data_IF_520054818040
#
_entry.id   IF_520054818040
#
_cell.length_a   1.000
_cell.length_b   1.000
_cell.length_c   1.000
_cell.angle_alpha   90.00
_cell.angle_beta   90.00
_cell.angle_gamma   90.00
#
_symmetry.space_group_name_H-M   'P 1'
#
loop_
_entity.id
_entity.type
_entity.pdbx_description
1 polymer ?
#
# COMPACT_ATOMS: atom_id res chain seq x y z
N UNK A 1 7.08 10.70 37.90
CA UNK A 1 8.19 11.71 38.06
C UNK A 1 7.54 13.09 37.15
N UNK A 2 6.22 12.84 36.89
CA UNK A 2 5.67 14.63 36.62
C UNK A 2 5.98 15.03 35.01
N UNK A 3 6.56 14.08 33.92
CA UNK A 3 6.95 14.50 33.09
C UNK A 3 5.59 14.17 32.06
N UNK A 4 5.21 15.15 30.71
CA UNK A 4 3.54 14.93 30.08
C UNK A 4 4.70 14.80 28.80
N UNK A 5 4.13 13.92 28.35
CA UNK A 5 4.38 13.23 26.96
C UNK A 5 3.21 13.71 26.18
N UNK A 6 3.93 14.69 25.00
CA UNK A 6 3.04 14.57 23.94
C UNK A 6 3.06 14.48 23.00
N UNK A 7 2.49 13.78 21.64
CA UNK A 7 2.89 13.58 20.21
C UNK A 7 2.20 13.83 19.69
N UNK A 8 2.50 13.92 18.07
CA UNK A 8 1.64 14.79 17.16
C UNK A 8 0.90 13.82 15.87
N UNK A 9 0.07 13.13 16.52
CA UNK A 9 0.27 11.33 15.52
C UNK A 9 -0.72 11.31 14.03
N UNK A 10 -0.83 13.05 13.94
CA UNK A 10 -1.51 12.90 12.87
C UNK A 10 -0.56 13.68 11.91
N UNK A 11 0.33 14.28 12.64
CA UNK A 11 0.87 14.70 11.13
C UNK A 11 1.48 14.73 10.07
N UNK A 12 2.19 12.77 10.40
CA UNK A 12 2.68 12.22 9.47
C UNK A 12 2.17 11.45 8.26
N UNK A 13 0.66 11.48 8.33
CA UNK A 13 -0.42 10.34 8.11
C UNK A 13 -0.42 10.01 6.59
N UNK A 14 -0.40 11.63 6.00
CA UNK A 14 -0.63 11.95 4.60
C UNK A 14 1.18 11.15 3.82
N UNK A 15 1.97 12.05 4.65
CA UNK A 15 3.28 11.70 4.15
C UNK A 15 3.69 10.42 4.20
N UNK A 16 3.08 9.45 4.84
CA UNK A 16 3.27 7.99 4.96
C UNK A 16 1.93 7.28 3.84
N UNK A 17 1.20 8.09 3.77
CA UNK A 17 0.45 7.18 2.70
C UNK A 17 1.02 7.75 1.49
N UNK A 18 1.60 9.36 1.14
CA UNK A 18 2.47 9.61 -0.06
C UNK A 18 3.22 8.26 -0.30
N UNK A 19 4.45 8.08 0.32
CA UNK A 19 5.50 7.21 0.07
C UNK A 19 4.67 5.54 0.05
N UNK A 20 3.90 4.89 0.56
CA UNK A 20 3.64 3.78 -0.12
C UNK A 20 2.93 4.30 -1.68
N UNK A 21 2.50 5.03 -2.23
CA UNK A 21 1.83 5.21 -3.50
C UNK A 21 3.68 5.29 -4.17
N UNK A 22 4.76 6.25 -3.57
CA UNK A 22 5.82 5.99 -4.03
C UNK A 22 6.70 4.80 -4.67
N UNK A 23 6.31 3.81 -3.54
CA UNK A 23 6.83 2.48 -3.86
C UNK A 23 5.82 2.07 -4.99
N UNK A 24 4.34 1.88 -4.78
CA UNK A 24 4.09 1.45 -5.63
C UNK A 24 3.86 2.04 -7.17
N UNK A 25 4.02 3.16 -7.19
CA UNK A 25 4.37 3.86 -8.97
C UNK A 25 6.42 3.15 -9.22
N UNK A 26 6.97 3.58 -8.27
CA UNK A 26 8.42 2.60 -8.58
C UNK A 26 8.05 1.09 -9.01
N UNK A 27 7.64 0.42 -8.12
CA UNK A 27 7.40 -1.21 -8.52
C UNK A 27 6.35 -0.95 -9.85
N UNK A 28 5.63 -0.95 -9.71
CA UNK A 28 4.27 -0.86 -11.17
C UNK A 28 5.42 -0.50 -12.17
N UNK A 29 5.82 0.77 -12.31
CA UNK A 29 6.24 1.43 -13.92
C UNK A 29 7.98 1.21 -13.86
N UNK A 30 8.43 -0.06 -13.00
CA UNK A 30 9.99 -0.09 -13.00
C UNK A 30 10.93 1.30 -12.39
N UNK A 31 10.42 2.03 -12.33
CA UNK A 31 11.50 3.72 -11.97
C UNK A 31 12.93 3.16 -11.22
N UNK A 32 13.40 2.69 -10.30
CA UNK A 32 14.20 2.58 -9.68
C UNK A 32 15.03 1.94 -11.01
N UNK A 33 14.64 0.37 -11.09
CA UNK A 33 15.30 -0.08 -12.45
C UNK A 33 15.42 1.10 -13.81
N UNK A 34 14.84 1.23 -14.30
CA UNK A 34 14.74 2.25 -15.16
C UNK A 34 16.01 3.58 -15.04
N UNK A 35 15.66 4.12 -13.69
CA UNK A 35 16.78 4.76 -13.26
C UNK A 35 18.51 4.54 -12.99
N UNK A 36 18.55 3.42 -12.67
CA UNK A 36 19.81 3.08 -12.63
C UNK A 36 20.42 2.27 -13.55
N UNK A 37 19.28 1.50 -14.68
CA UNK A 37 20.03 1.05 -15.78
C UNK A 37 20.18 1.79 -17.54
N UNK A 38 19.52 2.97 -17.57
CA UNK A 38 18.90 4.28 -18.62
C UNK A 38 20.30 4.75 -18.74
N UNK A 39 20.89 5.47 -17.77
CA UNK A 39 21.77 6.40 -17.46
C UNK A 39 23.30 5.70 -18.19
N UNK A 40 23.47 4.33 -17.67
CA UNK A 40 24.44 3.42 -18.15
C UNK A 40 24.63 2.59 -19.33
N UNK A 41 23.61 2.05 -19.38
CA UNK A 41 23.21 1.00 -21.12
C UNK A 41 22.16 1.35 -22.07
N UNK A 42 21.91 2.80 -21.78
CA UNK A 42 20.51 3.08 -22.41
C UNK A 42 21.30 3.51 -23.88
N UNK A 43 22.27 3.70 -24.15
CA UNK A 43 22.95 4.24 -25.75
C UNK A 43 23.25 2.89 -26.22
N UNK A 44 23.16 1.92 -25.81
CA UNK A 44 23.79 0.60 -26.89
C UNK A 44 22.54 -0.04 -26.46
N UNK A 45 21.43 -0.16 -25.44
CA UNK A 45 20.55 -0.94 -25.05
C UNK A 45 18.94 -0.41 -24.93
N UNK A 46 19.10 0.66 -25.93
CA UNK A 46 17.79 1.64 -25.69
C UNK A 46 16.76 0.70 -25.92
N UNK A 47 16.63 0.24 -26.91
CA UNK A 47 15.31 -0.49 -27.28
C UNK A 47 14.87 -2.44 -26.34
N UNK A 48 16.12 -2.80 -26.08
CA UNK A 48 15.66 -4.09 -24.56
C UNK A 48 15.15 -3.20 -23.81
N UNK A 49 15.52 -2.48 -23.05
CA UNK A 49 15.54 -1.75 -21.73
C UNK A 49 13.63 -0.62 -22.18
N UNK A 50 13.98 -0.40 -23.04
CA UNK A 50 12.33 0.43 -23.57
C UNK A 50 11.52 -1.13 -23.23
N UNK A 51 11.91 -1.98 -24.39
CA UNK A 51 10.64 -3.52 -24.46
C UNK A 51 10.38 -4.24 -22.58
N UNK A 52 11.25 -3.74 -22.01
CA UNK A 52 11.24 -4.66 -21.16
C UNK A 52 10.05 -3.60 -19.92
N UNK A 53 10.30 -2.12 -19.85
CA UNK A 53 9.28 -1.13 -18.92
C UNK A 53 8.36 -1.19 -19.50
N UNK A 54 8.12 -1.83 -21.16
CA UNK A 54 6.48 -1.36 -21.31
C UNK A 54 5.41 -2.50 -20.58
N UNK A 55 6.12 -3.40 -19.98
CA UNK A 55 5.53 -4.63 -19.02
C UNK A 55 5.29 -3.69 -17.99
N UNK A 56 5.34 -2.77 -17.67
CA UNK A 56 4.62 -1.82 -16.75
C UNK A 56 2.56 -2.10 -16.24
N UNK A 57 2.61 -1.69 -15.18
CA UNK A 57 1.41 -1.95 -14.69
C UNK A 57 0.74 -0.78 -14.20
N UNK A 58 -0.51 -0.36 -14.58
CA UNK A 58 -1.18 0.63 -14.09
C UNK A 58 -1.48 0.54 -12.72
N UNK A 59 -1.97 1.18 -12.27
CA UNK A 59 -2.86 1.32 -10.72
C UNK A 59 -4.82 1.33 -10.64
N UNK A 60 -5.05 2.26 -11.70
CA UNK A 60 -6.25 2.24 -11.87
C UNK A 60 -6.98 0.92 -12.57
N UNK A 61 -8.15 1.14 -11.94
CA UNK A 61 -9.13 -0.49 -11.86
C UNK A 61 -8.27 -1.67 -10.66
N UNK A 62 -7.10 -1.78 -10.63
CA UNK A 62 -6.59 -2.14 -9.81
C UNK A 62 -6.72 -2.16 -8.19
N UNK A 63 -7.45 -3.37 -7.54
CA UNK A 63 -8.05 -3.53 -5.97
C UNK A 63 -6.29 -3.27 -5.16
N UNK A 64 -6.81 -2.56 -4.03
CA UNK A 64 -5.43 -2.46 -3.11
C UNK A 64 -6.06 -2.95 -1.22
N UNK A 65 -5.75 -3.25 -0.61
CA UNK A 65 -5.94 -4.09 0.52
C UNK A 65 -5.46 -3.64 1.61
N UNK A 66 -6.10 -2.91 2.49
CA UNK A 66 -5.55 -1.87 3.81
C UNK A 66 -5.71 -2.25 5.12
N UNK A 67 -4.85 -3.04 5.34
CA UNK A 67 -4.68 -3.52 6.60
C UNK A 67 -4.27 -2.81 7.55
N UNK A 68 -5.06 -2.27 8.73
CA UNK A 68 -4.80 -1.39 9.55
C UNK A 68 -6.03 0.00 9.15
N UNK A 69 -7.11 0.55 9.10
CA UNK A 69 -8.41 1.43 8.64
C UNK A 69 -7.88 2.35 9.67
N UNK A 70 -6.69 2.92 10.35
CA UNK A 70 -6.70 4.01 11.43
C UNK A 70 -6.20 5.16 10.23
N UNK A 71 -5.97 6.52 11.09
CA UNK A 71 -5.42 7.45 10.59
C UNK A 71 -4.97 7.05 8.87
N UNK A 72 -3.40 7.11 8.93
CA UNK A 72 -2.62 6.52 7.55
C UNK A 72 -3.89 5.91 6.73
N UNK A 73 -4.24 4.54 6.94
CA UNK A 73 -4.85 3.65 6.11
C UNK A 73 -5.96 3.98 5.25
N UNK A 74 -6.74 5.53 6.21
CA UNK A 74 -7.57 6.50 5.20
C UNK A 74 -6.99 7.37 4.32
N UNK A 75 -5.89 7.69 4.84
CA UNK A 75 -5.02 8.71 3.79
C UNK A 75 -4.72 8.09 2.79
N UNK A 76 -4.41 6.67 2.44
CA UNK A 76 -4.02 5.79 1.37
C UNK A 76 -5.09 5.55 0.79
N UNK A 77 -6.27 5.56 1.09
CA UNK A 77 -7.77 4.76 0.75
C UNK A 77 -8.23 6.00 -0.43
N UNK A 78 -7.94 6.99 0.81
CA UNK A 78 -8.72 8.67 -0.63
C UNK A 78 -7.62 8.46 -1.65
N UNK A 79 -6.19 8.65 -1.53
CA UNK A 79 -5.22 8.62 -2.60
C UNK A 79 -6.03 7.67 -3.54
N UNK A 80 -6.12 6.38 -3.15
CA UNK A 80 -6.49 5.19 -3.92
C UNK A 80 -7.39 5.50 -4.73
N UNK A 81 -8.57 5.95 -4.10
CA UNK A 81 -9.88 6.35 -4.74
C UNK A 81 -9.48 7.46 -5.59
N UNK A 82 -8.96 8.71 -5.38
CA UNK A 82 -8.09 9.41 -6.18
C UNK A 82 -7.70 9.02 -7.61
N UNK A 83 -6.76 8.07 -7.83
CA UNK A 83 -6.65 6.86 -8.60
C UNK A 83 -7.18 6.38 -8.79
N UNK A 84 -8.76 5.78 -8.80
CA UNK A 84 -9.44 4.91 -9.50
C UNK A 84 -9.36 3.55 -9.37
N UNK A 85 -8.49 3.21 -8.09
CA UNK A 85 -8.45 1.73 -8.00
C UNK A 85 -9.44 1.73 -6.49
N UNK A 86 -10.05 0.42 -6.66
CA UNK A 86 -10.89 -0.30 -5.68
C UNK A 86 -9.99 -0.71 -4.62
N UNK A 87 -11.07 -0.45 -3.73
CA UNK A 87 -10.33 0.32 -2.13
C UNK A 87 -11.35 -0.93 -0.98
N UNK A 88 -10.24 -2.15 -0.43
CA UNK A 88 -11.02 -3.00 0.29
C UNK A 88 -9.70 -2.75 1.83
N UNK A 89 -10.77 -3.01 2.97
CA UNK A 89 -10.56 -2.39 4.26
C UNK A 89 -10.00 -3.67 5.51
N UNK A 90 -9.24 -3.75 6.12
CA UNK A 90 -9.18 -4.74 7.27
C UNK A 90 -9.02 -4.00 8.46
N UNK A 91 -10.16 -4.07 9.85
CA UNK A 91 -9.48 -3.49 10.85
C UNK A 91 -10.30 -3.94 12.11
N UNK A 92 -9.80 -3.99 12.97
CA UNK A 92 -10.40 -4.91 14.02
C UNK A 92 -11.22 -4.15 15.69
N UNK A 93 -11.40 -2.37 14.90
CA UNK A 93 -12.05 -1.92 15.94
C UNK A 93 -13.18 -1.14 14.92
N UNK A 94 -13.11 -1.35 13.50
CA UNK A 94 -14.01 -0.18 13.17
C UNK A 94 -14.60 -1.26 12.03
N UNK A 95 -15.70 -0.77 11.87
CA UNK A 95 -16.51 -1.82 10.87
C UNK A 95 -16.98 -1.27 9.46
N UNK A 96 -16.85 0.39 9.64
CA UNK A 96 -17.11 1.47 8.45
C UNK A 96 -16.66 2.26 8.98
N UNK A 97 -16.32 3.44 7.88
CA UNK A 97 -16.46 4.80 7.61
C UNK A 97 -16.99 5.40 6.64
N UNK A 98 -17.12 6.64 6.76
CA UNK A 98 -17.22 7.68 5.82
C UNK A 98 -16.15 8.71 5.78
N UNK A 99 -15.81 8.32 4.39
CA UNK A 99 -14.64 8.70 4.14
C UNK A 99 -14.76 9.80 3.05
N UNK A 100 -14.19 11.12 3.77
CA UNK A 100 -14.58 12.54 2.79
C UNK A 100 -13.49 12.84 2.74
N UNK A 101 -13.41 12.92 0.56
CA UNK A 101 -11.97 13.13 -0.42
C UNK A 101 -12.34 14.57 -0.35
N UNK A 102 -11.67 15.73 -0.16
CA UNK A 102 -11.62 16.81 -0.54
C UNK A 102 -10.63 17.39 -1.37
N UNK A 103 -11.65 18.30 -2.11
CA UNK A 103 -10.54 18.74 -3.76
C UNK A 103 -9.78 20.07 -3.00
N UNK A 104 -8.74 20.66 -4.16
CA UNK A 104 -8.23 21.81 -3.72
C UNK A 104 -9.32 23.43 -3.66
N UNK A 105 -10.34 22.74 -4.72
CA UNK A 105 -11.54 23.64 -5.20
C UNK A 105 -12.54 23.62 -4.19
N UNK A 106 -12.17 23.04 -2.87
CA UNK A 106 -13.29 23.07 -2.23
C UNK A 106 -14.78 22.03 -2.49
N UNK A 107 -14.21 21.60 -3.46
CA UNK A 107 -15.18 19.90 -3.47
C UNK A 107 -15.37 18.98 -2.79
N UNK A 108 -15.89 18.10 -2.36
CA UNK A 108 -15.74 16.48 -1.35
C UNK A 108 -16.88 16.01 -2.51
N UNK A 109 -15.93 14.31 -1.86
CA UNK A 109 -16.83 13.68 -1.81
C UNK A 109 -17.11 12.33 -0.78
N UNK A 110 -17.77 11.79 -0.60
CA UNK A 110 -17.74 10.84 0.54
C UNK A 110 -18.20 9.21 0.06
N UNK A 111 -16.87 8.49 0.68
CA UNK A 111 -16.80 6.95 0.04
C UNK A 111 -17.83 6.74 2.09
N UNK A 112 -18.59 5.69 1.62
CA UNK A 112 -19.18 4.16 2.60
C UNK A 112 -17.75 3.19 2.44
N UNK A 113 -16.39 3.44 3.37
CA UNK A 113 -16.10 1.73 3.45
C UNK A 113 -15.89 1.08 4.39
N UNK A 114 -16.68 0.14 3.82
CA UNK A 114 -16.82 -1.48 5.32
C UNK A 114 -15.45 -1.89 5.12
N UNK A 115 -15.33 -1.90 6.83
CA UNK A 115 -14.18 -3.75 6.89
C UNK A 115 -14.62 -4.60 6.35
N UNK A 116 -14.01 -5.94 5.90
CA UNK A 116 -14.07 -6.96 5.61
C UNK A 116 -13.29 -8.06 6.40
N UNK A 117 -12.99 -9.24 6.30
CA UNK A 117 -12.30 -10.20 7.14
C UNK A 117 -11.03 -10.22 6.04
N UNK A 118 -10.03 -10.45 6.71
CA UNK A 118 -8.53 -10.02 6.18
C UNK A 118 -8.25 -10.96 5.23
N UNK A 119 -8.93 -12.43 5.59
CA UNK A 119 -8.78 -13.11 4.36
C UNK A 119 -9.22 -12.98 2.89
N UNK A 120 -10.72 -12.23 3.12
CA UNK A 120 -11.56 -12.20 1.68
C UNK A 120 -10.66 -10.91 1.18
N UNK A 121 -10.02 -9.86 1.93
CA UNK A 121 -8.93 -9.13 1.05
C UNK A 121 -7.51 -9.25 0.75
N UNK A 122 -7.03 -10.02 1.05
CA UNK A 122 -5.83 -11.08 0.65
C UNK A 122 -6.03 -11.78 -0.45
N UNK A 123 -7.07 -12.10 -0.79
CA UNK A 123 -8.08 -13.09 -1.67
C UNK A 123 -7.83 -12.23 -3.00
N UNK A 124 -8.56 -11.09 -3.06
CA UNK A 124 -9.16 -9.64 -3.73
C UNK A 124 -7.47 -8.78 -4.53
N UNK A 125 -7.29 -8.57 -3.07
CA UNK A 125 -6.18 -7.36 -3.44
C UNK A 125 -5.31 -7.82 -4.55
N UNK A 126 -4.64 -7.10 -5.59
CA UNK A 126 -3.43 -7.12 -6.55
C UNK A 126 -2.38 -6.31 -5.59
N UNK A 127 -2.52 -5.34 -4.96
CA UNK A 127 -1.63 -4.54 -4.07
C UNK A 127 -2.04 -4.92 -1.99
N UNK A 128 -1.37 -5.02 -1.35
CA UNK A 128 -1.63 -5.26 0.06
C UNK A 128 -0.71 -4.28 0.78
N UNK A 129 -1.29 -3.08 1.47
CA UNK A 129 -0.71 -2.66 2.52
C UNK A 129 -0.82 -2.26 4.11
N UNK A 130 -0.13 -2.28 4.95
CA UNK A 130 0.66 -2.61 6.22
C UNK A 130 0.09 -0.87 6.97
N UNK A 131 -0.53 -0.92 7.93
CA UNK A 131 -1.35 -0.05 8.64
C UNK A 131 -0.92 -0.23 10.02
N UNK A 132 -0.45 -0.83 10.96
CA UNK A 132 -0.96 -1.82 12.25
C UNK A 132 0.38 -0.97 13.24
N UNK A 133 -0.07 -0.81 14.50
CA UNK A 133 0.97 -0.95 14.87
C UNK A 133 1.97 -2.14 15.16
N UNK A 134 2.89 -2.30 15.77
CA UNK A 134 4.11 -3.20 16.37
C UNK A 134 2.87 -4.23 17.37
N UNK A 135 2.97 -5.77 17.06
CA UNK A 135 2.44 -6.69 17.40
C UNK A 135 3.15 -7.77 17.87
N UNK A 136 2.75 -8.34 18.87
CA UNK A 136 4.30 -9.62 19.30
C UNK A 136 3.36 -10.91 18.05
N UNK A 137 3.11 -10.66 17.17
CA UNK A 137 2.67 -11.92 16.49
C UNK A 137 2.26 -11.56 14.91
N UNK A 138 3.49 -12.23 13.98
CA UNK A 138 2.68 -11.78 12.30
C UNK A 138 1.69 -11.78 12.14
N UNK A 139 1.42 -10.01 11.42
CA UNK A 139 0.45 -10.12 10.92
C UNK A 139 -0.18 -10.92 9.25
N UNK A 140 1.18 -11.04 8.78
CA UNK A 140 1.47 -11.81 7.08
C UNK A 140 2.52 -13.09 7.55
N UNK A 141 2.05 -13.75 7.46
CA UNK A 141 2.68 -15.11 7.52
C UNK A 141 2.95 -15.80 6.30
N UNK A 142 3.08 -17.04 6.33
CA UNK A 142 2.81 -18.37 5.57
C UNK A 142 1.50 -18.07 5.00
N UNK A 143 0.58 -18.32 6.16
CA UNK A 143 -0.79 -18.63 5.78
C UNK A 143 -1.01 -17.35 4.85
N UNK A 144 -1.14 -16.44 5.11
CA UNK A 144 -1.50 -14.97 4.81
C UNK A 144 -0.71 -14.82 2.67
N UNK A 145 0.46 -14.85 2.77
CA UNK A 145 1.22 -15.51 1.70
C UNK A 145 0.14 -16.23 0.60
N UNK A 146 -0.08 -17.12 1.10
CA UNK A 146 -1.13 -18.50 0.35
C UNK A 146 -2.20 -18.05 -0.09
N UNK A 147 -2.42 -16.96 0.74
CA UNK A 147 -4.17 -16.27 0.25
C UNK A 147 -4.18 -15.29 -0.84
N UNK A 148 -2.95 -14.75 -1.22
CA UNK A 148 -2.59 -13.48 -1.90
C UNK A 148 -2.54 -14.46 -3.19
N UNK A 149 -2.70 -13.02 -4.45
CA UNK A 149 -3.08 -13.60 -5.40
C UNK A 149 -1.39 -13.47 -6.03
N UNK A 150 -1.28 -14.41 -7.32
CA UNK A 150 0.17 -14.50 -7.55
C UNK A 150 0.40 -12.87 -8.07
N UNK A 151 1.67 -12.53 -7.88
CA UNK A 151 1.91 -11.46 -8.57
C UNK A 151 1.75 -10.40 -7.86
N UNK A 152 0.88 -10.57 -6.79
CA UNK A 152 0.37 -9.33 -5.45
C UNK A 152 1.48 -9.12 -4.92
N UNK A 153 1.62 -7.25 -4.68
CA UNK A 153 2.91 -6.24 -3.82
C UNK A 153 2.12 -6.37 -2.39
N UNK A 154 3.08 -6.77 -1.16
CA UNK A 154 2.89 -6.18 -0.72
C UNK A 154 3.77 -4.76 -0.31
N UNK A 155 3.17 -3.88 0.52
CA UNK A 155 4.18 -2.71 1.38
C UNK A 155 3.70 -2.48 2.49
N UNK A 156 4.65 -2.48 3.28
CA UNK A 156 5.15 -2.30 4.60
C UNK A 156 5.80 -1.18 5.27
N UNK A 157 5.06 0.02 5.07
CA UNK A 157 5.58 1.30 5.90
C UNK A 157 5.38 1.18 7.32
N UNK A 158 4.31 0.88 7.77
CA UNK A 158 4.22 0.29 9.55
C UNK A 158 5.33 0.34 10.47
N UNK A 159 6.00 -1.16 10.44
CA UNK A 159 6.65 -1.50 11.41
C UNK A 159 7.40 -2.74 10.99
N UNK A 160 8.74 -2.76 11.20
CA UNK A 160 9.62 -4.31 11.39
C UNK A 160 8.47 -5.61 12.80
N UNK A 161 8.68 -6.68 12.03
CA UNK A 161 8.32 -7.58 12.83
C UNK A 161 6.47 -7.98 12.92
N UNK A 162 5.64 -7.48 11.94
CA UNK A 162 4.92 -7.31 11.40
C UNK A 162 4.29 -8.58 10.36
N UNK A 163 5.47 -8.64 9.26
CA UNK A 163 5.44 -9.41 8.19
C UNK A 163 6.41 -10.64 9.52
N UNK A 164 6.32 -12.11 8.65
CA UNK A 164 7.25 -13.16 8.69
C UNK A 164 7.84 -13.36 7.56
N UNK A 165 9.54 -12.83 7.55
CA UNK A 165 10.47 -12.72 6.58
C UNK A 165 10.84 -14.18 6.03
N UNK A 166 11.05 -15.01 6.73
CA UNK A 166 10.83 -16.55 6.34
C UNK A 166 10.21 -17.07 5.42
N UNK A 167 8.88 -16.69 5.73
CA UNK A 167 7.60 -17.33 5.03
C UNK A 167 7.66 -15.89 3.45
N UNK A 168 7.77 -14.70 3.98
CA UNK A 168 8.22 -13.75 2.74
C UNK A 168 9.25 -14.53 1.55
N UNK A 169 10.51 -14.84 1.78
CA UNK A 169 11.10 -15.37 1.29
C UNK A 169 10.46 -16.55 0.62
N UNK A 170 9.70 -17.46 1.12
CA UNK A 170 9.40 -18.45 0.13
C UNK A 170 8.59 -17.81 -0.73
N UNK A 171 7.53 -17.20 -0.40
CA UNK A 171 6.34 -16.37 -1.26
C UNK A 171 7.02 -15.98 -2.51
N UNK A 172 8.22 -15.45 -2.69
CA UNK A 172 8.93 -14.88 -3.61
C UNK A 172 10.10 -16.06 -4.52
#
# INVERSE_FOLDING_TARGET
KGINVINTPAASSASVAELVFAHLFSGCRFLTDSNRKMPVEGDSKFAELKKAYTKGVELRGKTIGIIGFGRIGQEVAKMALGLGMRVLAVDNFTEKVNLKVEFFNGQSVDFEIKTQSKEEVLKEADFVTLHVPAQKEFVIGQKEFDLMKNGAALVNCARGGVVDEEALLKAL
#
